data_IF_599766463689
#
_entry.id   IF_599766463689
#
_cell.length_a   1.000
_cell.length_b   1.000
_cell.length_c   1.000
_cell.angle_alpha   90.00
_cell.angle_beta   90.00
_cell.angle_gamma   90.00
#
_symmetry.space_group_name_H-M   'P 1'
#
loop_
_entity.id
_entity.type
_entity.pdbx_description
1 polymer ?
#
# COMPACT_ATOMS: atom_id res chain seq x y z
N UNK A 1 -13.54 24.82 15.10
CA UNK A 1 -12.42 23.73 14.24
C UNK A 1 -13.77 22.87 13.34
N UNK A 2 -14.15 22.85 12.33
CA UNK A 2 -14.94 21.84 11.27
C UNK A 2 -14.28 20.42 11.05
N UNK A 3 -14.74 19.94 11.77
CA UNK A 3 -14.19 18.67 12.36
C UNK A 3 -14.23 17.69 10.53
N UNK A 4 -13.56 17.30 9.66
CA UNK A 4 -13.58 16.84 8.30
C UNK A 4 -13.50 15.63 8.52
N UNK A 5 -14.47 14.74 8.19
CA UNK A 5 -14.59 13.28 7.87
C UNK A 5 -13.56 12.78 6.84
N UNK A 6 -12.34 11.68 7.58
CA UNK A 6 -11.26 11.07 6.73
C UNK A 6 -11.89 10.02 5.87
N UNK A 7 -11.78 9.97 5.10
CA UNK A 7 -12.10 9.31 3.47
C UNK A 7 -10.96 8.18 3.13
N UNK A 8 -10.84 6.92 3.26
CA UNK A 8 -9.92 5.90 2.84
C UNK A 8 -9.81 6.18 1.05
N UNK A 9 -9.10 5.66 0.16
CA UNK A 9 -8.64 5.83 -0.88
C UNK A 9 -10.06 4.76 -1.46
N UNK A 10 -10.10 3.77 -0.93
CA UNK A 10 -11.83 3.03 -2.18
C UNK A 10 -12.55 3.70 -1.84
N UNK A 11 -13.27 4.47 -0.88
CA UNK A 11 -14.25 5.20 -0.55
C UNK A 11 -14.06 6.49 -1.71
N UNK A 12 -12.70 7.39 -1.64
CA UNK A 12 -12.54 8.64 -2.84
C UNK A 12 -12.53 7.70 -4.36
N UNK A 13 -12.34 6.47 -4.49
CA UNK A 13 -12.86 5.96 -5.97
C UNK A 13 -13.81 5.16 -6.07
N UNK A 14 -14.71 5.14 -4.83
CA UNK A 14 -16.07 4.85 -5.17
C UNK A 14 -16.86 6.08 -5.63
N UNK A 15 -16.65 7.17 -5.26
CA UNK A 15 -16.91 8.62 -5.50
C UNK A 15 -16.49 8.97 -6.89
N UNK A 16 -15.53 8.89 -7.42
CA UNK A 16 -15.00 8.84 -8.85
C UNK A 16 -15.95 7.93 -9.59
N UNK A 17 -15.89 6.42 -9.57
CA UNK A 17 -16.59 5.89 -10.42
C UNK A 17 -18.25 6.15 -10.36
N UNK A 18 -19.05 6.73 -8.89
CA UNK A 18 -20.27 7.07 -9.37
C UNK A 18 -20.13 8.23 -10.61
N UNK A 19 -19.55 9.07 -10.45
CA UNK A 19 -19.40 10.22 -11.26
C UNK A 19 -18.98 9.86 -12.72
N UNK A 20 -18.22 9.28 -12.80
CA UNK A 20 -18.10 8.80 -13.99
C UNK A 20 -19.53 8.01 -14.67
N UNK A 21 -20.22 7.21 -13.69
CA UNK A 21 -21.17 6.31 -14.31
C UNK A 21 -22.41 7.90 -14.41
N UNK A 22 -21.96 8.70 -13.99
CA UNK A 22 -23.30 9.93 -14.51
C UNK A 22 -24.19 10.33 -13.16
N UNK A 23 -23.71 10.02 -12.16
CA UNK A 23 -24.30 10.39 -10.48
C UNK A 23 -23.65 11.86 -10.35
N UNK A 24 -24.51 12.72 -10.52
CA UNK A 24 -24.10 14.13 -10.14
C UNK A 24 -23.46 14.78 -8.67
N UNK A 25 -22.61 15.20 -8.85
CA UNK A 25 -22.01 15.67 -7.35
C UNK A 25 -22.97 15.64 -5.99
N UNK A 26 -24.01 16.54 -6.53
CA UNK A 26 -25.09 16.90 -5.62
C UNK A 26 -25.52 16.08 -4.88
N UNK A 27 -26.22 14.70 -5.55
CA UNK A 27 -26.32 13.73 -4.92
C UNK A 27 -25.54 12.74 -4.47
N UNK A 28 -24.31 12.79 -4.67
CA UNK A 28 -23.66 12.39 -3.82
C UNK A 28 -22.88 12.84 -2.82
N UNK A 29 -22.79 14.15 -3.07
CA UNK A 29 -22.55 15.18 -1.43
C UNK A 29 -24.25 14.80 -0.20
N UNK A 30 -25.12 14.74 -1.06
CA UNK A 30 -26.32 14.31 -0.02
C UNK A 30 -26.44 12.65 0.98
N UNK A 31 -25.91 11.95 -0.31
CA UNK A 31 -25.63 10.82 0.17
C UNK A 31 -24.31 10.44 0.83
N UNK A 32 -23.31 10.62 0.75
CA UNK A 32 -21.92 10.75 1.61
C UNK A 32 -22.02 11.52 2.53
N UNK A 33 -22.68 12.54 2.94
CA UNK A 33 -22.85 13.72 3.77
C UNK A 33 -21.44 14.25 3.98
N UNK A 34 -21.28 14.92 2.26
CA UNK A 34 -20.08 15.24 2.20
C UNK A 34 -20.25 16.84 1.62
N UNK A 35 -19.33 17.98 2.03
CA UNK A 35 -19.31 19.23 1.41
C UNK A 35 -19.03 19.07 0.03
N UNK A 36 -19.52 20.05 -1.03
CA UNK A 36 -19.46 20.03 -2.57
C UNK A 36 -17.66 19.88 -2.51
N UNK A 37 -17.01 21.05 -1.53
CA UNK A 37 -15.72 21.53 -1.97
C UNK A 37 -14.95 19.96 -1.84
N UNK A 38 -15.35 18.82 -1.16
CA UNK A 38 -14.35 17.95 -0.84
C UNK A 38 -15.08 16.84 -1.78
N UNK A 39 -16.02 16.71 -2.70
CA UNK A 39 -16.33 16.11 -3.58
C UNK A 39 -15.76 16.66 -4.92
N UNK A 40 -15.56 18.02 -5.12
CA UNK A 40 -14.76 18.41 -6.19
C UNK A 40 -13.62 18.17 -5.96
N UNK A 41 -12.69 18.51 -4.60
CA UNK A 41 -11.08 17.98 -4.90
C UNK A 41 -11.09 16.60 -4.95
N UNK A 42 -11.75 16.02 -4.75
CA UNK A 42 -11.48 14.43 -4.81
C UNK A 42 -11.47 14.15 -6.83
N UNK A 43 -12.49 14.49 -7.17
CA UNK A 43 -12.50 14.63 -8.69
C UNK A 43 -11.68 14.88 -9.21
N UNK A 44 -10.78 16.02 -8.87
CA UNK A 44 -9.69 17.26 -9.38
C UNK A 44 -8.41 16.52 -9.34
N UNK A 45 -8.38 15.23 -8.43
CA UNK A 45 -7.46 14.42 -7.69
C UNK A 45 -7.18 13.01 -8.12
N UNK A 46 -8.23 12.71 -8.99
CA UNK A 46 -8.74 11.39 -10.05
C UNK A 46 -7.54 10.43 -10.41
N UNK A 47 -7.04 11.47 -10.71
CA UNK A 47 -5.86 10.05 -11.83
C UNK A 47 -4.74 9.93 -10.69
N UNK A 48 -4.21 10.94 -9.29
CA UNK A 48 -3.48 10.27 -8.64
C UNK A 48 -3.91 8.88 -7.79
N UNK A 49 -5.35 9.23 -7.61
CA UNK A 49 -6.02 8.42 -6.39
C UNK A 49 -6.11 6.89 -7.26
N UNK A 50 -6.25 6.56 -8.81
CA UNK A 50 -6.10 5.47 -9.43
C UNK A 50 -5.13 4.91 -9.60
N UNK A 51 -4.10 5.91 -9.82
CA UNK A 51 -2.78 5.19 -10.19
C UNK A 51 -2.18 4.37 -8.80
N UNK A 52 -2.94 4.87 -7.96
CA UNK A 52 -2.13 3.54 -6.48
C UNK A 52 -3.05 2.79 -5.96
N UNK A 53 -4.49 2.52 -6.82
CA UNK A 53 -5.58 1.51 -6.17
C UNK A 53 -4.38 0.18 -5.88
N UNK A 54 -3.35 -0.50 -6.63
CA UNK A 54 -2.81 -1.68 -6.50
C UNK A 54 -2.04 -1.90 -5.41
N UNK A 55 -1.79 -0.68 -4.04
CA UNK A 55 -0.83 -0.76 -2.90
C UNK A 55 -1.66 -0.36 -1.91
N UNK A 56 -2.92 0.25 -1.94
CA UNK A 56 -3.04 1.35 -0.74
C UNK A 56 -4.77 1.60 -0.23
N UNK A 57 -5.42 0.09 -0.76
CA UNK A 57 -6.89 0.75 -0.52
C UNK A 57 -7.58 1.16 1.03
N UNK A 58 -7.05 0.64 2.00
CA UNK A 58 -7.51 1.36 3.58
C UNK A 58 -7.16 2.68 3.84
N UNK A 59 -5.67 2.89 3.52
CA UNK A 59 -5.33 3.92 3.70
C UNK A 59 -6.01 5.33 3.14
N UNK A 60 -6.13 6.35 4.40
CA UNK A 60 -6.65 7.17 4.01
C UNK A 60 -5.95 8.70 3.44
N UNK A 61 -4.60 8.40 3.65
CA UNK A 61 -3.55 9.48 3.40
C UNK A 61 -2.41 8.99 2.37
N UNK A 62 -2.32 8.97 1.10
CA UNK A 62 -1.14 8.98 0.70
C UNK A 62 0.01 9.54 1.37
N UNK A 63 1.02 8.35 1.46
CA UNK A 63 2.18 9.23 1.98
C UNK A 63 3.49 9.18 0.99
N UNK A 64 3.43 10.54 0.14
CA UNK A 64 4.91 10.27 -1.09
C UNK A 64 5.77 10.58 -0.09
N UNK A 65 6.88 9.59 -1.04
CA UNK A 65 7.92 10.06 -0.31
C UNK A 65 9.00 11.54 -0.76
N UNK A 66 9.75 12.16 -0.33
CA UNK A 66 10.30 13.63 -0.88
C UNK A 66 11.12 12.92 -1.76
N UNK A 67 11.95 11.71 -1.95
CA UNK A 67 12.89 11.56 -2.95
C UNK A 67 12.72 10.20 -3.42
N UNK A 68 11.45 9.95 -4.38
CA UNK A 68 10.47 8.40 -4.49
C UNK A 68 11.90 7.36 -5.05
N UNK A 69 12.84 8.23 -5.79
CA UNK A 69 13.76 7.28 -6.47
C UNK A 69 15.20 6.70 -5.55
N UNK A 70 15.32 7.67 -4.48
CA UNK A 70 16.21 7.27 -3.78
C UNK A 70 15.36 6.28 -2.86
N UNK A 71 14.46 6.27 -2.42
CA UNK A 71 13.55 4.93 -1.61
C UNK A 71 13.95 3.69 -2.12
N UNK A 72 13.21 4.03 -4.21
CA UNK A 72 13.23 2.77 -4.66
C UNK A 72 14.66 2.02 -4.91
N UNK A 73 15.75 2.89 -5.24
CA UNK A 73 17.15 2.32 -5.03
C UNK A 73 17.73 1.90 -4.34
N UNK A 74 16.98 2.32 -2.75
CA UNK A 74 17.50 1.90 -1.51
C UNK A 74 16.51 0.65 -1.38
N UNK A 75 15.49 0.45 -1.50
CA UNK A 75 14.56 -1.14 -1.11
C UNK A 75 15.38 -2.34 -2.07
N UNK A 76 15.39 -1.59 -3.28
CA UNK A 76 15.85 -2.79 -4.27
C UNK A 76 17.54 -3.41 -4.10
N UNK A 77 18.33 -2.14 -3.31
CA UNK A 77 19.66 -2.62 -2.75
C UNK A 77 19.19 -3.53 -1.51
N UNK A 78 18.66 -3.16 -0.71
CA UNK A 78 18.26 -4.31 0.51
C UNK A 78 17.60 -5.18 0.30
N UNK A 79 17.10 -5.40 -1.01
CA UNK A 79 16.36 -6.45 -1.57
C UNK A 79 17.28 -7.49 -1.93
N UNK A 80 18.29 -7.09 -2.69
CA UNK A 80 19.49 -7.62 -3.72
C UNK A 80 20.39 -7.92 -2.18
N UNK A 81 20.48 -7.59 -1.21
CA UNK A 81 21.22 -7.82 -0.17
C UNK A 81 20.72 -8.63 0.69
N UNK A 82 19.73 -8.79 0.95
CA UNK A 82 18.84 -9.94 1.90
C UNK A 82 18.63 -10.90 0.81
N UNK A 83 19.42 -12.13 1.34
CA UNK A 83 19.26 -12.97 0.01
C UNK A 83 18.13 -13.78 1.38
N UNK A 84 16.86 -13.62 0.51
CA UNK A 84 15.45 -14.00 1.39
C UNK A 84 16.12 -15.80 1.44
N UNK A 85 16.42 -16.15 3.06
CA UNK A 85 16.76 -17.21 2.87
C UNK A 85 15.78 -18.20 2.87
N UNK A 86 15.19 -18.69 1.92
CA UNK A 86 14.10 -19.34 1.57
C UNK A 86 14.12 -20.40 3.15
N UNK A 87 13.01 -20.84 3.68
CA UNK A 87 12.58 -21.96 4.16
C UNK A 87 13.71 -23.48 4.27
N UNK A 88 13.43 -23.30 2.95
CA UNK A 88 14.26 -25.00 2.77
C UNK A 88 16.00 -24.51 2.70
N UNK A 89 16.09 -23.65 2.07
CA UNK A 89 17.56 -23.11 2.65
C UNK A 89 18.25 -23.42 3.74
N UNK A 90 17.48 -22.64 4.88
CA UNK A 90 17.58 -22.74 6.40
C UNK A 90 17.43 -24.11 6.98
N UNK A 91 16.37 -24.88 6.01
CA UNK A 91 16.30 -26.60 6.62
C UNK A 91 17.39 -27.02 6.39
N UNK A 92 18.09 -27.12 4.80
CA UNK A 92 19.08 -27.70 4.58
C UNK A 92 20.57 -27.55 5.33
N UNK A 93 20.50 -26.25 5.57
CA UNK A 93 21.97 -25.36 6.53
C UNK A 93 21.53 -26.35 7.82
N UNK A 94 20.79 -26.14 8.39
CA UNK A 94 20.41 -27.20 9.99
C UNK A 94 20.31 -28.56 9.99
N UNK A 95 20.10 -29.46 9.49
CA UNK A 95 20.54 -30.31 9.04
C UNK A 95 22.18 -30.80 8.62
N UNK A 96 22.52 -30.40 7.73
CA UNK A 96 23.96 -30.13 7.44
C UNK A 96 24.74 -30.25 8.74
N UNK A 97 24.26 -29.09 9.86
CA UNK A 97 25.13 -28.66 10.71
C UNK A 97 24.76 -29.77 11.89
N UNK A 98 23.21 -30.19 12.16
CA UNK A 98 23.09 -31.38 12.75
C UNK A 98 24.12 -32.38 12.95
N UNK A 99 24.24 -32.94 11.54
CA UNK A 99 25.03 -33.87 11.14
C UNK A 99 26.29 -33.74 11.48
N UNK A 100 26.73 -32.66 11.11
CA UNK A 100 28.37 -32.54 11.89
C UNK A 100 28.63 -31.99 13.02
N UNK A 101 27.53 -32.17 14.20
CA UNK A 101 27.73 -32.18 15.52
C UNK A 101 27.37 -33.64 16.29
N UNK A 102 26.71 -34.68 15.30
CA UNK A 102 26.27 -35.51 16.06
C UNK A 102 27.19 -36.57 15.35
N UNK A 103 28.28 -36.04 14.43
CA UNK A 103 29.43 -36.99 14.23
C UNK A 103 30.61 -36.67 15.19
N UNK A 104 30.70 -35.58 15.39
CA UNK A 104 31.54 -35.07 16.48
C UNK A 104 31.37 -35.50 18.44
N UNK A 105 29.83 -35.82 18.10
CA UNK A 105 29.76 -36.24 19.51
C UNK A 105 29.67 -38.17 19.33
N UNK A 106 29.79 -38.65 18.59
CA UNK A 106 29.84 -40.18 18.24
C UNK A 106 31.36 -40.22 17.75
N UNK A 107 32.43 -39.94 17.87
CA UNK A 107 34.04 -39.84 17.79
C UNK A 107 34.35 -39.99 19.49
#
# INVERSE_FOLDING_TARGET
MIRKKALTIEEKLKIISAIENGQSQANICREKNLPKSTVSNIWNSDKKIESELNCQIDKKKLRTSLHPKVDTMWFQQKKANTKTISSIMLMLKTEKFGRAISAVVAA
#
